data_IF_326857331365
#
_entry.id   IF_326857331365
#
_cell.length_a   1.000
_cell.length_b   1.000
_cell.length_c   1.000
_cell.angle_alpha   90.00
_cell.angle_beta   90.00
_cell.angle_gamma   90.00
#
_symmetry.space_group_name_H-M   'P 1'
#
loop_
_entity.id
_entity.type
_entity.pdbx_description
1 polymer ?
#
# COMPACT_ATOMS: atom_id res chain seq x y z
N UNK A 1 41.55 31.03 -9.42
CA UNK A 1 41.36 29.39 -9.28
C UNK A 1 40.54 29.30 -8.08
N UNK A 2 39.07 29.26 -7.73
CA UNK A 2 37.80 29.74 -7.07
C UNK A 2 37.24 28.32 -6.76
N UNK A 3 37.25 27.42 -5.65
CA UNK A 3 36.91 26.30 -5.50
C UNK A 3 35.38 26.01 -6.05
N UNK A 4 35.47 24.69 -6.88
CA UNK A 4 33.72 23.83 -6.83
C UNK A 4 33.70 23.57 -5.49
N UNK A 5 32.69 24.16 -5.06
CA UNK A 5 31.59 24.06 -3.88
C UNK A 5 31.02 22.58 -4.36
N UNK A 6 31.21 21.57 -4.02
CA UNK A 6 30.47 20.62 -3.57
C UNK A 6 29.40 20.67 -3.47
N UNK A 7 27.86 21.26 -4.37
CA UNK A 7 26.55 21.06 -3.80
C UNK A 7 25.98 19.46 -3.63
N UNK A 8 26.45 18.94 -2.16
CA UNK A 8 26.32 17.58 -1.82
C UNK A 8 26.15 17.62 -0.55
N UNK A 9 25.99 19.30 0.25
CA UNK A 9 24.71 18.93 1.77
C UNK A 9 23.22 18.86 1.21
N UNK A 10 23.16 17.37 0.89
CA UNK A 10 21.53 17.09 0.77
C UNK A 10 20.93 17.85 2.15
N UNK A 11 19.76 18.93 1.70
CA UNK A 11 19.36 19.44 2.80
C UNK A 11 18.48 18.19 3.27
N UNK A 12 18.63 18.90 5.32
CA UNK A 12 17.62 17.50 5.87
C UNK A 12 16.38 17.32 5.15
N UNK A 13 16.16 16.20 5.21
CA UNK A 13 14.81 16.40 4.86
C UNK A 13 13.81 16.70 5.56
N UNK A 14 13.05 17.59 5.39
CA UNK A 14 11.79 18.10 6.22
C UNK A 14 10.32 17.36 6.16
N UNK A 15 10.18 17.32 7.73
CA UNK A 15 9.04 16.25 7.65
C UNK A 15 7.68 16.88 6.53
N UNK A 16 6.50 16.54 6.75
CA UNK A 16 5.36 17.37 5.66
C UNK A 16 5.20 18.09 6.14
N UNK A 17 5.07 18.16 7.53
CA UNK A 17 4.09 19.28 8.61
C UNK A 17 5.72 20.51 8.45
N UNK A 18 6.65 19.88 8.65
CA UNK A 18 7.06 21.27 8.84
C UNK A 18 7.41 21.93 7.30
N UNK A 19 7.42 21.25 6.08
CA UNK A 19 7.48 21.91 4.70
C UNK A 19 6.10 22.81 4.39
N UNK A 20 4.78 22.40 4.94
CA UNK A 20 3.61 22.24 5.05
C UNK A 20 3.63 23.85 6.12
N UNK A 21 4.44 23.98 7.01
CA UNK A 21 4.42 25.24 8.39
C UNK A 21 5.38 26.13 6.94
N UNK A 22 6.48 25.87 6.83
CA UNK A 22 7.47 26.53 6.31
C UNK A 22 6.76 27.19 4.87
N UNK A 23 5.77 26.53 4.16
CA UNK A 23 5.37 27.09 3.11
C UNK A 23 4.08 28.39 3.26
N UNK A 24 3.68 27.93 4.35
CA UNK A 24 2.45 29.04 5.21
C UNK A 24 2.98 30.12 5.68
N UNK A 25 4.31 29.81 6.47
CA UNK A 25 5.35 31.11 6.69
C UNK A 25 5.81 31.96 5.37
N UNK A 26 6.00 31.18 4.32
CA UNK A 26 7.09 31.76 3.86
C UNK A 26 5.60 32.65 2.45
N UNK A 27 4.36 32.42 2.08
CA UNK A 27 3.44 32.53 1.50
C UNK A 27 3.45 34.28 1.52
N UNK A 28 3.18 34.93 3.27
CA UNK A 28 2.88 36.35 3.46
C UNK A 28 4.27 37.00 3.13
N UNK A 29 5.25 36.52 2.91
CA UNK A 29 6.56 37.27 2.08
C UNK A 29 6.41 37.48 1.04
N UNK A 30 5.54 36.87 0.02
CA UNK A 30 5.81 36.82 -1.69
C UNK A 30 4.35 37.98 -2.05
N UNK A 31 5.15 37.78 -2.89
CA UNK A 31 4.01 38.46 -4.34
C UNK A 31 2.48 38.07 -3.78
N UNK A 32 1.53 38.61 -3.54
CA UNK A 32 0.25 37.78 -3.85
C UNK A 32 0.15 37.12 -4.52
N UNK A 33 0.37 36.75 -5.83
CA UNK A 33 0.11 35.57 -7.11
C UNK A 33 0.50 34.98 -6.37
N UNK A 34 1.98 34.69 -5.84
CA UNK A 34 2.74 33.53 -5.17
C UNK A 34 2.67 33.03 -3.97
N UNK A 35 2.41 34.10 -3.54
CA UNK A 35 1.89 33.78 -1.64
C UNK A 35 0.60 32.89 -1.83
N UNK A 36 -0.85 32.93 -3.06
CA UNK A 36 -1.56 32.12 -2.94
C UNK A 36 -1.68 30.92 -3.35
N UNK A 37 -0.54 31.04 -4.59
CA UNK A 37 0.02 29.87 -5.26
C UNK A 37 0.71 28.55 -3.96
N UNK A 38 1.51 29.11 -3.25
CA UNK A 38 2.55 28.63 -1.93
C UNK A 38 1.23 27.92 -1.26
N UNK A 39 0.71 28.75 -0.73
CA UNK A 39 -0.43 28.22 0.40
C UNK A 39 -1.48 27.18 -0.01
N UNK A 40 -1.97 27.47 -1.86
CA UNK A 40 -2.87 26.48 -2.23
C UNK A 40 -2.30 25.00 -2.21
N UNK A 41 -0.62 24.93 -2.72
CA UNK A 41 0.01 23.79 -2.70
C UNK A 41 0.20 23.19 -1.24
N UNK A 42 0.29 23.67 -0.18
CA UNK A 42 0.48 23.82 1.02
C UNK A 42 -0.50 22.72 1.18
N UNK A 43 -2.33 23.05 0.94
CA UNK A 43 -3.43 22.49 1.43
C UNK A 43 -3.62 21.85 0.63
N UNK A 44 -2.86 21.22 -0.86
CA UNK A 44 -3.02 19.94 -1.59
C UNK A 44 -2.06 18.88 -1.06
N UNK A 45 -0.79 19.32 -0.72
CA UNK A 45 0.09 18.35 -0.20
C UNK A 45 -0.67 18.00 1.13
N UNK A 46 -1.66 18.31 2.26
CA UNK A 46 -1.61 18.08 3.16
C UNK A 46 -3.18 17.39 3.59
N UNK A 47 -3.92 17.85 2.11
CA UNK A 47 -5.15 16.79 1.60
C UNK A 47 -4.74 15.61 1.44
N UNK A 48 -3.78 15.42 0.29
CA UNK A 48 -3.26 14.29 -0.60
C UNK A 48 -2.84 13.47 0.42
N UNK A 49 -1.58 13.75 1.32
CA UNK A 49 -1.04 12.61 2.54
C UNK A 49 -2.07 12.31 3.09
N UNK A 50 -2.82 12.71 3.58
CA UNK A 50 -4.33 12.25 4.66
C UNK A 50 -4.61 10.90 3.66
N UNK A 51 -5.13 11.44 2.55
CA UNK A 51 -5.77 10.77 1.50
C UNK A 51 -5.27 9.34 1.45
N UNK A 52 -3.71 9.51 0.74
CA UNK A 52 -2.43 8.50 0.71
C UNK A 52 -2.72 7.56 2.21
N UNK A 53 -2.41 7.98 3.01
CA UNK A 53 -2.27 7.54 4.45
C UNK A 53 -3.36 6.69 4.64
N UNK A 54 -4.92 7.25 4.46
CA UNK A 54 -5.64 6.66 4.94
C UNK A 54 -5.95 4.97 3.38
N UNK A 55 -5.60 5.41 2.25
CA UNK A 55 -5.64 4.77 1.23
C UNK A 55 -4.95 3.43 1.10
N UNK A 56 -3.04 3.82 1.99
CA UNK A 56 -2.77 2.70 2.20
C UNK A 56 -3.19 1.91 3.19
N UNK A 57 -3.60 2.24 4.94
CA UNK A 57 -4.00 1.65 5.83
C UNK A 57 -5.61 0.78 4.83
N UNK A 58 -6.43 0.67 3.99
CA UNK A 58 -7.27 0.42 3.49
C UNK A 58 -6.78 -0.76 2.69
N UNK A 59 -5.82 -0.54 2.38
CA UNK A 59 -5.17 -1.60 0.81
C UNK A 59 -4.41 -2.50 2.31
N UNK A 60 -3.71 -2.05 3.35
CA UNK A 60 -3.22 -2.97 4.05
C UNK A 60 -4.68 -4.57 4.61
N UNK A 61 -5.81 -3.17 5.36
CA UNK A 61 -6.28 -4.33 5.88
C UNK A 61 -7.28 -5.53 4.99
N UNK A 62 -7.34 -4.67 3.87
CA UNK A 62 -7.78 -5.27 2.79
C UNK A 62 -7.11 -6.90 2.44
N UNK A 63 -5.97 -6.99 2.53
CA UNK A 63 -4.91 -7.51 2.06
C UNK A 63 -4.94 -8.76 3.19
N UNK A 64 -5.08 -8.28 4.24
CA UNK A 64 -5.18 -9.11 5.23
C UNK A 64 -6.06 -9.84 5.34
N UNK A 65 -7.45 -9.82 5.29
CA UNK A 65 -9.08 -10.01 4.99
C UNK A 65 -8.46 -10.66 3.65
N UNK A 66 -8.08 -10.49 2.54
CA UNK A 66 -7.86 -11.69 1.14
C UNK A 66 -7.14 -12.65 1.84
N UNK A 67 -5.71 -12.16 2.68
CA UNK A 67 -5.01 -13.53 3.13
C UNK A 67 -5.78 -14.95 4.00
N UNK A 68 -6.79 -14.09 4.57
CA UNK A 68 -7.69 -14.86 5.20
C UNK A 68 -8.70 -15.78 4.34
N UNK A 69 -9.50 -15.02 3.75
CA UNK A 69 -10.67 -15.48 2.59
C UNK A 69 -9.43 -16.87 1.73
N UNK A 70 -8.39 -16.66 1.37
CA UNK A 70 -7.28 -17.29 0.69
C UNK A 70 -7.83 -18.92 1.57
N UNK A 71 -7.46 -18.16 2.89
CA UNK A 71 -6.98 -19.59 3.41
C UNK A 71 -8.30 -20.52 4.02
N UNK A 72 -9.09 -19.83 3.94
CA UNK A 72 -10.85 -20.21 4.54
C UNK A 72 -10.92 -20.95 2.78
N UNK A 73 -10.89 -20.76 1.68
CA UNK A 73 -11.40 -21.48 0.44
C UNK A 73 -10.87 -22.63 0.76
N UNK A 74 -8.91 -22.78 0.82
CA UNK A 74 -8.54 -23.53 1.04
C UNK A 74 -9.04 -24.73 1.89
N UNK A 75 -9.39 -24.45 3.52
CA UNK A 75 -10.02 -24.95 4.83
C UNK A 75 -11.30 -25.61 4.17
N UNK A 76 -12.12 -24.99 3.26
CA UNK A 76 -13.24 -25.24 2.92
C UNK A 76 -13.44 -26.16 1.37
N UNK A 77 -12.81 -26.41 0.82
CA UNK A 77 -12.07 -27.24 -0.46
C UNK A 77 -11.96 -28.52 0.68
N UNK A 78 -10.76 -28.79 1.40
CA UNK A 78 -10.68 -30.12 2.32
C UNK A 78 -11.97 -30.54 2.64
N UNK A 79 -12.79 -29.69 4.01
CA UNK A 79 -13.65 -30.57 4.24
C UNK A 79 -14.85 -31.19 3.17
N UNK A 80 -14.81 -30.31 1.89
CA UNK A 80 -15.65 -30.64 0.67
C UNK A 80 -14.44 -32.20 0.19
N UNK A 81 -13.71 -32.24 0.36
CA UNK A 81 -13.08 -33.76 -0.18
C UNK A 81 -12.95 -34.45 1.10
N UNK A 82 -12.90 -34.40 2.17
CA UNK A 82 -13.68 -35.28 3.17
C UNK A 82 -15.01 -35.26 3.40
N UNK A 83 -15.71 -34.89 2.90
CA UNK A 83 -17.43 -35.04 2.74
C UNK A 83 -17.18 -36.11 1.52
N UNK A 84 -16.51 -35.96 0.76
CA UNK A 84 -16.64 -36.68 -0.89
C UNK A 84 -16.07 -38.39 -0.08
N UNK A 85 -14.83 -38.36 0.68
CA UNK A 85 -14.27 -39.49 1.06
C UNK A 85 -15.00 -40.40 1.91
N UNK A 86 -16.05 -39.47 3.02
CA UNK A 86 -16.77 -40.08 3.70
C UNK A 86 -18.29 -40.77 2.99
N UNK A 87 -18.37 -40.16 1.88
CA UNK A 87 -19.75 -41.03 1.26
C UNK A 87 -19.11 -41.95 0.51
N UNK A 88 -18.28 -42.01 -0.56
CA UNK A 88 -17.96 -42.51 -1.78
C UNK A 88 -16.57 -43.63 -1.35
N UNK A 89 -16.14 -43.63 0.45
CA UNK A 89 -15.32 -44.34 0.17
C UNK A 89 -13.68 -44.11 -0.35
N UNK A 90 -13.65 -43.10 -0.93
CA UNK A 90 -12.28 -43.34 -2.31
C UNK A 90 -11.99 -41.50 -1.50
N UNK A 91 -10.78 -41.85 -2.01
CA UNK A 91 -9.95 -41.04 -1.35
C UNK A 91 -9.74 -40.29 -2.36
N UNK A 92 -10.19 -38.95 -2.23
CA UNK A 92 -9.75 -37.35 -2.77
C UNK A 92 -9.52 -36.21 -2.39
N UNK A 93 -8.88 -35.10 -3.29
CA UNK A 93 -8.24 -34.35 -3.07
C UNK A 93 -8.46 -33.18 -4.50
N UNK A 94 -9.81 -33.23 -5.17
CA UNK A 94 -10.18 -32.50 -6.38
C UNK A 94 -10.54 -31.75 -6.08
N UNK A 95 -11.62 -31.35 -5.24
CA UNK A 95 -11.86 -29.59 -4.72
C UNK A 95 -10.66 -28.88 -4.26
N UNK A 96 -9.64 -29.59 -2.95
CA UNK A 96 -8.74 -28.89 -3.29
C UNK A 96 -7.19 -28.34 -4.17
N UNK A 97 -7.19 -29.00 -5.08
CA UNK A 97 -6.19 -28.35 -6.16
C UNK A 97 -7.08 -27.48 -7.09
N UNK A 98 -8.20 -27.66 -7.26
CA UNK A 98 -9.00 -27.07 -8.05
C UNK A 98 -9.19 -25.57 -7.51
N UNK A 99 -9.74 -25.38 -6.48
CA UNK A 99 -9.24 -24.46 -5.48
C UNK A 99 -8.17 -23.60 -5.40
N UNK A 100 -7.09 -24.38 -5.07
CA UNK A 100 -5.02 -24.06 -5.25
C UNK A 100 -5.26 -23.69 -6.79
N UNK A 101 -5.81 -24.34 -7.61
CA UNK A 101 -5.45 -23.34 -9.14
C UNK A 101 -6.18 -22.22 -9.27
N UNK A 102 -7.57 -22.04 -9.03
CA UNK A 102 -7.95 -20.76 -8.87
C UNK A 102 -7.61 -19.68 -8.48
N UNK A 103 -7.28 -19.90 -7.08
CA UNK A 103 -6.35 -18.92 -6.06
C UNK A 103 -5.18 -18.49 -6.82
N UNK A 104 -4.33 -19.89 -7.67
CA UNK A 104 -3.03 -18.91 -8.45
C UNK A 104 -3.60 -18.04 -9.44
N UNK A 105 -4.79 -18.29 -10.29
CA UNK A 105 -4.98 -17.38 -11.46
C UNK A 105 -5.50 -15.92 -11.04
N UNK A 106 -5.87 -15.75 -9.75
CA UNK A 106 -6.20 -14.67 -8.80
C UNK A 106 -4.91 -13.30 -8.97
N UNK A 107 -4.72 -12.42 -9.01
CA UNK A 107 -3.99 -11.23 -8.84
C UNK A 107 -3.33 -11.41 -7.43
N UNK A 108 -2.34 -11.43 -7.33
CA UNK A 108 -1.21 -11.35 -5.96
C UNK A 108 -1.25 -10.74 -5.34
N UNK A 109 -2.26 -10.42 -4.62
CA UNK A 109 -1.96 -9.17 -3.59
C UNK A 109 -0.65 -8.74 -2.75
N UNK A 110 -0.03 -8.28 -3.69
CA UNK A 110 1.65 -7.36 -3.55
C UNK A 110 1.50 -6.21 -2.46
N UNK A 111 2.16 -6.92 -1.21
CA UNK A 111 1.83 -6.11 -0.02
C UNK A 111 3.60 -6.05 0.10
N UNK A 112 3.73 -4.95 -0.84
CA UNK A 112 5.62 -4.23 -0.78
C UNK A 112 5.27 -3.38 0.75
N UNK A 113 5.41 -4.50 1.83
CA UNK A 113 5.56 -3.93 3.13
C UNK A 113 7.71 -4.46 3.22
N UNK A 114 8.13 -2.83 3.21
CA UNK A 114 9.32 -2.50 2.63
C UNK A 114 10.61 -2.68 1.68
N UNK A 115 9.66 -2.33 0.52
CA UNK A 115 10.31 -2.76 -0.49
C UNK A 115 11.08 -4.18 -0.96
N UNK A 116 10.75 -5.15 -0.33
CA UNK A 116 10.78 -6.84 -0.82
C UNK A 116 9.84 -7.32 -1.54
N UNK A 117 9.78 -7.47 -2.44
CA UNK A 117 8.52 -8.21 -3.54
C UNK A 117 8.95 -9.44 -2.89
N UNK A 118 8.46 -10.40 -2.20
CA UNK A 118 8.41 -11.84 -2.29
C UNK A 118 7.46 -12.31 -3.16
N UNK A 119 8.06 -12.47 -4.21
CA UNK A 119 7.69 -13.46 -5.44
C UNK A 119 7.05 -14.95 -4.97
#
# INVERSE_FOLDING_TARGET
MTNTQNVTELQPRMTREQLIDAARKAAPLLPAAYGWMVNELATRLDVNSVALCEAMAQRKELAEQNATLRQDVVSWAKECDRIVERHTKTRTNMHLLEAQRELRELPPVVISLNGEVAL
#
